data_IF_211223695324
#
_entry.id   IF_211223695324
#
_cell.length_a   1.000
_cell.length_b   1.000
_cell.length_c   1.000
_cell.angle_alpha   90.00
_cell.angle_beta   90.00
_cell.angle_gamma   90.00
#
_symmetry.space_group_name_H-M   'P 1'
#
loop_
_entity.id
_entity.type
_entity.pdbx_description
1 polymer ?
#
# COMPACT_ATOMS: atom_id res chain seq x y z
N UNK A 1 14.24 -18.21 -3.92
CA UNK A 1 13.08 -18.98 -4.03
C UNK A 1 12.50 -18.41 -5.43
N UNK A 2 12.26 -19.62 -6.08
CA UNK A 2 11.31 -19.43 -7.34
C UNK A 2 9.47 -18.58 -7.50
N UNK A 3 9.28 -18.00 -8.22
CA UNK A 3 7.92 -17.61 -8.27
C UNK A 3 7.24 -18.34 -7.90
N UNK A 4 6.90 -19.87 -7.96
CA UNK A 4 6.19 -20.95 -7.69
C UNK A 4 6.35 -21.60 -5.94
N UNK A 5 7.49 -21.38 -5.95
CA UNK A 5 7.88 -21.36 -4.17
C UNK A 5 6.99 -20.31 -3.30
N UNK A 6 7.48 -18.62 -3.91
CA UNK A 6 7.05 -17.87 -3.16
C UNK A 6 5.51 -18.03 -3.25
N UNK A 7 4.81 -17.95 -4.37
CA UNK A 7 3.13 -18.49 -4.41
C UNK A 7 2.53 -19.48 -3.39
N UNK A 8 3.30 -20.68 -3.46
CA UNK A 8 3.17 -21.63 -2.23
C UNK A 8 2.63 -21.39 -1.07
N UNK A 9 3.62 -20.67 -0.80
CA UNK A 9 4.26 -20.02 0.76
C UNK A 9 3.45 -19.12 0.76
N UNK A 10 3.22 -17.78 0.31
CA UNK A 10 1.88 -16.73 0.49
C UNK A 10 0.46 -17.28 0.43
N UNK A 11 -0.11 -18.28 -0.08
CA UNK A 11 -1.19 -18.66 -0.36
C UNK A 11 -1.64 -18.66 0.41
N UNK A 12 -3.32 -19.00 1.08
CA UNK A 12 -3.91 -19.35 1.83
C UNK A 12 -3.99 -18.53 3.27
N UNK A 13 -2.92 -17.42 3.66
CA UNK A 13 -2.35 -17.07 4.65
C UNK A 13 -2.69 -15.89 4.48
N UNK A 14 -3.11 -15.28 5.52
CA UNK A 14 -2.97 -13.73 6.12
C UNK A 14 -1.88 -13.29 6.80
N UNK A 15 -1.14 -12.30 6.17
CA UNK A 15 0.02 -11.61 5.55
C UNK A 15 0.17 -10.40 6.65
N UNK A 16 0.12 -9.98 7.95
CA UNK A 16 0.10 -8.91 8.81
C UNK A 16 1.68 -7.98 9.18
N UNK A 17 1.90 -7.02 9.07
CA UNK A 17 2.43 -6.20 9.67
C UNK A 17 3.27 -6.03 11.20
N UNK A 18 4.65 -6.26 11.20
CA UNK A 18 4.81 -6.85 12.64
C UNK A 18 4.81 -5.35 13.33
N UNK A 19 4.73 -4.09 12.64
CA UNK A 19 4.84 -2.90 13.67
C UNK A 19 4.46 -1.71 11.96
N UNK A 20 3.95 -0.96 12.98
CA UNK A 20 3.87 0.38 12.25
C UNK A 20 4.97 0.37 11.10
N UNK A 21 4.71 0.51 9.68
CA UNK A 21 5.54 1.11 8.71
C UNK A 21 6.03 2.55 8.89
N UNK A 22 6.84 3.09 8.35
CA UNK A 22 7.52 4.45 8.08
C UNK A 22 7.19 4.43 6.29
N UNK A 23 7.27 5.74 5.75
CA UNK A 23 7.06 5.80 4.68
C UNK A 23 7.13 7.96 4.39
N UNK A 24 8.44 7.89 3.77
CA UNK A 24 8.64 9.02 3.78
C UNK A 24 7.62 9.87 2.15
N UNK A 25 7.12 10.68 2.70
CA UNK A 25 6.47 11.82 1.56
C UNK A 25 6.94 12.79 1.33
N UNK A 26 6.32 12.78 0.11
CA UNK A 26 6.53 14.26 -0.71
C UNK A 26 6.70 15.53 -0.11
N UNK A 27 5.63 15.87 0.94
CA UNK A 27 5.77 17.03 1.75
C UNK A 27 6.93 16.79 2.58
N UNK A 28 7.43 18.23 2.62
CA UNK A 28 8.57 18.73 3.69
C UNK A 28 8.36 19.54 4.60
N UNK A 29 8.91 19.38 5.57
CA UNK A 29 9.10 19.40 6.70
C UNK A 29 10.20 21.40 6.50
N UNK A 30 9.82 22.25 7.10
CA UNK A 30 10.29 23.83 7.04
C UNK A 30 12.39 23.77 6.59
N UNK A 31 12.69 22.48 7.12
CA UNK A 31 14.58 22.46 7.21
C UNK A 31 14.21 21.17 6.06
N UNK A 32 13.73 21.23 5.33
CA UNK A 32 13.45 20.41 3.60
C UNK A 32 13.48 18.66 4.30
N UNK A 33 13.30 18.22 5.14
CA UNK A 33 13.17 16.88 5.76
C UNK A 33 11.66 16.17 5.08
N UNK A 34 12.10 15.00 4.63
CA UNK A 34 10.29 14.86 4.39
C UNK A 34 9.58 14.33 5.85
N UNK A 35 8.35 14.86 5.40
CA UNK A 35 7.25 14.22 6.26
C UNK A 35 6.96 13.01 6.54
N UNK A 36 7.20 12.01 7.74
CA UNK A 36 6.99 11.14 8.24
C UNK A 36 5.22 10.45 7.38
N UNK A 37 4.89 9.21 7.33
CA UNK A 37 3.78 8.89 7.21
C UNK A 37 3.86 7.59 7.72
N UNK A 38 2.99 7.16 8.29
CA UNK A 38 2.87 5.77 8.69
C UNK A 38 1.35 4.96 8.99
N UNK A 39 1.81 3.51 8.34
CA UNK A 39 0.58 2.42 8.30
C UNK A 39 0.92 1.66 8.48
N UNK A 40 -0.12 0.26 9.09
CA UNK A 40 -0.04 -1.04 8.59
C UNK A 40 -0.50 -1.83 7.91
N UNK A 41 -0.38 -3.00 7.16
CA UNK A 41 -0.77 -3.90 6.13
C UNK A 41 -1.18 -4.74 6.66
N UNK A 42 -2.32 -5.15 6.47
CA UNK A 42 -2.72 -6.73 6.19
C UNK A 42 -3.50 -7.23 4.80
N UNK A 43 -2.41 -8.53 3.82
CA UNK A 43 -2.45 -8.72 2.99
C UNK A 43 -2.86 -10.42 3.02
N UNK A 44 -3.56 -10.78 1.73
CA UNK A 44 -3.95 -11.79 1.48
C UNK A 44 -3.18 -12.34 -0.05
N UNK A 45 -2.92 -13.44 -0.62
CA UNK A 45 -2.64 -13.65 -1.88
C UNK A 45 -3.20 -14.85 -2.54
N UNK A 46 -4.65 -14.89 -3.58
CA UNK A 46 -5.26 -16.02 -4.10
C UNK A 46 -4.17 -17.12 -5.53
N UNK A 47 -4.51 -17.60 -5.52
CA UNK A 47 -3.55 -18.65 -6.48
C UNK A 47 -3.77 -18.30 -7.78
N UNK A 48 -4.89 -17.53 -7.78
CA UNK A 48 -4.94 -16.95 -9.33
C UNK A 48 -4.20 -15.51 -9.84
N UNK A 49 -3.67 -15.50 -8.91
CA UNK A 49 -2.71 -14.21 -8.72
C UNK A 49 -3.41 -12.78 -8.31
N UNK A 50 -4.81 -12.97 -7.77
CA UNK A 50 -5.28 -11.89 -7.11
C UNK A 50 -4.81 -11.93 -5.32
N UNK A 51 -5.35 -10.11 -4.92
CA UNK A 51 -4.66 -10.33 -3.84
C UNK A 51 -5.51 -9.63 -2.84
N UNK A 52 -5.66 -9.30 -1.77
CA UNK A 52 -6.75 -7.99 -1.09
C UNK A 52 -5.63 -7.60 -0.20
N UNK A 53 -5.63 -6.40 0.17
CA UNK A 53 -4.17 -5.47 0.85
C UNK A 53 -5.50 -4.43 1.17
N UNK A 54 -5.86 -4.40 3.13
CA UNK A 54 -6.03 -3.65 3.97
C UNK A 54 -4.99 -3.18 4.37
N UNK A 55 -4.68 -1.13 4.19
CA UNK A 55 -3.93 -0.60 4.69
C UNK A 55 -4.32 0.24 5.63
N UNK A 56 -3.82 0.61 7.11
CA UNK A 56 -4.08 1.63 7.79
C UNK A 56 -3.08 2.60 7.88
N UNK A 57 -3.41 3.79 7.98
CA UNK A 57 -2.85 5.06 7.70
C UNK A 57 -3.18 5.63 9.32
N UNK A 58 -1.51 6.33 10.12
CA UNK A 58 -1.74 6.22 11.07
C UNK A 58 -0.93 7.99 11.01
N UNK A 59 -1.36 8.97 11.94
CA UNK A 59 -0.44 9.93 12.48
C UNK A 59 0.90 9.90 13.45
N UNK A 60 0.76 8.70 13.61
CA UNK A 60 1.85 8.38 14.65
C UNK A 60 2.95 7.37 14.47
N UNK A 61 3.99 7.15 15.02
CA UNK A 61 5.23 6.04 14.45
C UNK A 61 4.78 5.01 15.60
N UNK A 62 3.62 4.98 16.49
CA UNK A 62 3.27 3.98 17.05
C UNK A 62 1.80 3.42 17.01
N UNK A 63 1.30 3.82 15.98
CA UNK A 63 -0.20 3.34 15.16
C UNK A 63 -0.87 3.75 16.31
N UNK A 64 -1.46 4.51 16.95
CA UNK A 64 -2.49 5.15 18.26
C UNK A 64 -3.31 5.53 17.68
N UNK A 65 -3.11 6.71 16.57
CA UNK A 65 -3.96 7.29 16.11
C UNK A 65 -4.25 7.04 14.58
N UNK A 66 -5.34 6.66 14.43
CA UNK A 66 -6.03 5.60 12.71
C UNK A 66 -6.15 6.86 12.42
N UNK A 67 -5.69 7.46 10.69
CA UNK A 67 -6.64 8.47 10.24
C UNK A 67 -7.69 7.87 9.00
N UNK A 68 -7.04 6.55 8.06
CA UNK A 68 -7.73 6.47 7.58
C UNK A 68 -7.45 4.84 7.32
N UNK A 69 -8.57 3.84 6.67
CA UNK A 69 -8.30 2.86 6.27
C UNK A 69 -8.33 2.66 4.78
N UNK A 70 -7.85 1.67 4.21
CA UNK A 70 -7.66 1.14 2.68
C UNK A 70 -8.26 0.20 2.18
N UNK A 71 -8.95 -0.24 1.36
CA UNK A 71 -9.50 -1.65 1.12
C UNK A 71 -9.19 -1.87 -0.31
N UNK A 72 -7.73 -2.82 -0.68
CA UNK A 72 -8.18 -2.77 -1.93
C UNK A 72 -7.95 -4.19 -2.59
N UNK A 73 -8.54 -4.90 -3.47
CA UNK A 73 -8.94 -5.61 -4.43
C UNK A 73 -7.89 -5.61 -5.86
N UNK A 74 -7.17 -6.69 -6.29
CA UNK A 74 -6.66 -6.83 -7.89
C UNK A 74 -5.73 -7.78 -8.10
N UNK A 75 -5.12 -7.47 -9.07
CA UNK A 75 -4.18 -8.37 -9.74
C UNK A 75 -2.57 -8.09 -9.70
N UNK A 76 -2.08 -9.17 -9.19
CA UNK A 76 -0.28 -9.39 -9.66
C UNK A 76 0.32 -10.17 -10.76
N UNK A 77 0.96 -9.20 -11.40
CA UNK A 77 1.89 -9.59 -12.61
C UNK A 77 3.41 -9.77 -12.13
N UNK A 78 3.31 -11.19 -12.17
CA UNK A 78 5.05 -11.26 -12.10
C UNK A 78 5.80 -11.13 -13.07
N UNK A 79 7.26 -10.34 -12.98
CA UNK A 79 7.88 -10.03 -13.42
C UNK A 79 9.13 -10.56 -13.43
N UNK A 80 9.74 -11.19 -13.16
CA UNK A 80 10.89 -12.32 -12.91
C UNK A 80 11.70 -11.67 -11.78
N UNK A 81 13.21 -11.81 -11.71
CA UNK A 81 14.28 -11.58 -10.62
C UNK A 81 14.03 -10.21 -10.07
N UNK A 82 14.21 -9.55 -9.31
CA UNK A 82 14.53 -8.44 -8.71
C UNK A 82 15.89 -8.69 -8.15
N UNK A 83 16.91 -7.26 -8.16
CA UNK A 83 18.30 -7.44 -8.19
C UNK A 83 18.92 -7.00 -6.49
N UNK A 84 17.14 -6.94 -5.42
CA UNK A 84 17.71 -6.13 -4.14
C UNK A 84 18.10 -7.54 -3.59
N UNK A 85 18.06 -8.42 -3.97
CA UNK A 85 18.13 -9.61 -3.02
C UNK A 85 17.65 -11.13 -4.07
N UNK A 86 18.57 -11.90 -3.92
CA UNK A 86 18.95 -13.27 -4.20
C UNK A 86 17.54 -13.66 -3.92
N UNK A 87 16.43 -14.11 -4.76
CA UNK A 87 15.15 -14.98 -4.72
C UNK A 87 13.99 -13.77 -4.63
N UNK A 88 14.26 -12.28 -4.55
CA UNK A 88 12.95 -11.36 -4.45
C UNK A 88 12.67 -11.55 -6.18
N UNK A 89 11.75 -11.13 -6.12
CA UNK A 89 10.82 -11.34 -7.45
C UNK A 89 9.87 -10.02 -7.99
N UNK A 90 10.55 -8.97 -8.89
CA UNK A 90 9.41 -8.08 -9.12
C UNK A 90 8.21 -8.50 -9.68
N UNK A 91 7.07 -7.57 -8.76
CA UNK A 91 5.93 -7.34 -9.06
C UNK A 91 5.42 -6.39 -9.49
N UNK A 92 4.20 -6.40 -9.97
CA UNK A 92 3.42 -5.10 -10.30
C UNK A 92 2.17 -5.61 -9.57
N UNK A 93 1.57 -4.26 -8.81
CA UNK A 93 0.09 -4.45 -8.39
C UNK A 93 -0.77 -3.44 -8.83
N UNK A 94 -1.61 -4.35 -9.49
CA UNK A 94 -2.86 -3.44 -9.90
C UNK A 94 -4.04 -3.29 -8.67
N UNK A 95 -4.59 -2.51 -8.38
CA UNK A 95 -5.87 -2.17 -8.12
C UNK A 95 -6.98 -2.34 -8.98
N UNK A 96 -7.06 -2.84 -9.72
CA UNK A 96 -8.40 -3.16 -10.56
C UNK A 96 -9.98 -3.55 -10.68
N UNK A 97 -9.61 -4.25 -9.21
CA UNK A 97 -11.30 -4.77 -8.68
C UNK A 97 -12.06 -3.97 -7.64
N UNK A 98 -11.06 -3.15 -6.41
CA UNK A 98 -11.53 -2.96 -5.79
C UNK A 98 -10.75 -1.75 -5.09
N UNK A 99 -11.23 -0.42 -4.61
CA UNK A 99 -10.11 0.62 -4.52
C UNK A 99 -11.05 1.48 -3.31
N UNK A 100 -11.02 0.98 -1.97
CA UNK A 100 -11.85 2.08 -0.88
C UNK A 100 -11.60 3.04 -0.14
N UNK A 101 -11.87 3.54 0.17
CA UNK A 101 -10.94 4.41 1.56
C UNK A 101 -12.53 4.31 2.83
N UNK A 102 -11.98 4.17 3.66
CA UNK A 102 -12.86 4.38 5.08
C UNK A 102 -12.21 5.89 6.05
N UNK A 103 -12.21 6.57 6.55
CA UNK A 103 -11.94 7.67 7.25
C UNK A 103 -11.80 7.19 8.52
N UNK A 104 -11.08 7.20 9.34
CA UNK A 104 -10.99 7.04 10.53
C UNK A 104 -11.08 7.72 12.00
N UNK A 105 -10.73 9.24 11.21
CA UNK A 105 -10.10 10.87 11.72
C UNK A 105 -11.35 11.63 11.60
N UNK A 106 -12.09 12.59 12.44
CA UNK A 106 -12.22 13.54 12.28
C UNK A 106 -11.57 14.88 10.90
N UNK A 107 -9.79 15.09 11.43
CA UNK A 107 -9.24 16.08 10.34
C UNK A 107 -8.97 15.15 9.09
N UNK A 108 -9.31 13.57 9.52
CA UNK A 108 -8.76 13.58 7.50
C UNK A 108 -10.69 13.64 7.00
N UNK A 109 -11.03 13.19 7.61
CA UNK A 109 -13.10 14.05 7.23
C UNK A 109 -12.74 15.44 6.43
N UNK A 110 -12.61 15.90 7.57
CA UNK A 110 -12.32 17.61 7.07
C UNK A 110 -11.59 18.04 6.06
N UNK A 111 -10.12 16.98 5.34
CA UNK A 111 -9.36 17.15 4.41
C UNK A 111 -10.37 17.10 3.13
N UNK A 112 -10.59 15.43 3.46
CA UNK A 112 -11.74 14.70 2.32
C UNK A 112 -12.31 15.55 1.87
N UNK A 113 -13.57 16.07 2.88
CA UNK A 113 -14.41 17.29 2.78
C UNK A 113 -14.01 18.41 2.33
N UNK A 114 -12.86 19.13 1.80
CA UNK A 114 -12.38 19.65 1.14
C UNK A 114 -12.03 19.73 -0.06
N UNK A 115 -11.42 18.64 -0.49
CA UNK A 115 -10.38 18.34 -1.49
C UNK A 115 -11.05 16.97 -2.47
N UNK A 116 -11.94 16.21 -2.09
CA UNK A 116 -12.76 14.85 -2.55
C UNK A 116 -14.02 14.81 -2.53
N UNK A 117 -14.84 15.77 -2.93
CA UNK A 117 -16.27 15.91 -3.02
C UNK A 117 -16.86 16.00 -4.06
N UNK A 118 -16.50 16.09 -5.48
CA UNK A 118 -16.78 15.46 -6.84
C UNK A 118 -17.06 14.03 -6.43
N UNK A 119 -18.04 13.30 -7.26
CA UNK A 119 -18.43 12.26 -7.62
C UNK A 119 -18.64 11.71 -5.72
N UNK A 120 -18.36 12.05 -5.08
CA UNK A 120 -18.54 11.31 -3.57
C UNK A 120 -19.84 11.60 -2.57
N UNK A 121 -20.19 11.13 -1.98
CA UNK A 121 -21.26 11.55 -0.60
C UNK A 121 -20.25 12.40 -0.07
N UNK A 122 -21.04 13.42 0.99
CA UNK A 122 -19.91 14.01 2.34
C UNK A 122 -19.36 12.63 3.33
N UNK A 123 -18.23 13.06 2.99
CA UNK A 123 -17.51 11.72 4.26
C UNK A 123 -17.29 11.97 5.61
N UNK A 124 -18.09 10.77 6.43
CA UNK A 124 -18.33 11.00 7.58
C UNK A 124 -17.03 9.53 8.23
N UNK A 125 -16.98 10.04 9.86
CA UNK A 125 -15.68 9.20 10.02
C UNK A 125 -17.00 7.66 10.19
N UNK A 126 -15.81 6.14 9.98
CA UNK A 126 -16.31 5.29 9.85
C UNK A 126 -17.37 4.92 7.72
N UNK A 127 -17.47 6.13 7.24
CA UNK A 127 -18.29 5.93 5.86
C UNK A 127 -17.54 5.25 4.67
N UNK A 128 -17.14 4.19 4.43
CA UNK A 128 -16.68 3.80 3.33
C UNK A 128 -17.34 4.23 1.70
N UNK A 129 -16.06 4.64 1.20
CA UNK A 129 -16.53 5.09 -0.09
C UNK A 129 -15.70 4.44 -1.30
N UNK A 130 -16.29 4.15 -2.31
CA UNK A 130 -15.67 3.56 -3.65
C UNK A 130 -14.68 4.83 -4.28
N UNK A 131 -13.36 4.73 -4.44
CA UNK A 131 -12.36 5.75 -5.00
C UNK A 131 -12.25 5.58 -6.59
N UNK A 132 -13.00 3.67 -6.89
CA UNK A 132 -12.07 3.00 -8.00
C UNK A 132 -12.13 4.02 -8.84
N UNK A 133 -11.79 4.28 -10.28
CA UNK A 133 -11.57 4.96 -11.14
C UNK A 133 -11.85 6.59 -11.42
N UNK A 134 -12.18 6.98 -10.10
CA UNK A 134 -12.57 8.46 -9.87
C UNK A 134 -11.55 9.23 -9.48
N UNK A 135 -11.42 10.06 -9.76
CA UNK A 135 -10.38 11.36 -9.32
C UNK A 135 -10.40 11.43 -8.04
N UNK A 136 -8.99 11.39 -6.96
CA UNK A 136 -9.07 11.20 -5.75
C UNK A 136 -7.71 12.58 -5.47
N UNK A 137 -7.80 13.60 -5.90
CA UNK A 137 -6.33 14.19 -5.24
C UNK A 137 -5.57 13.95 -4.17
N UNK A 138 -6.08 13.09 -2.95
CA UNK A 138 -5.64 13.20 -1.56
C UNK A 138 -4.06 12.16 -1.95
N UNK A 139 -4.70 10.77 -2.83
CA UNK A 139 -3.64 9.82 -3.35
C UNK A 139 -2.79 10.59 -4.99
N UNK A 140 -3.38 11.35 -5.15
CA UNK A 140 -2.96 12.14 -6.58
C UNK A 140 -3.61 11.01 -7.65
N UNK A 141 -4.54 10.50 -7.40
CA UNK A 141 -5.30 9.87 -8.56
C UNK A 141 -6.27 10.54 -9.88
N UNK A 142 -6.44 10.22 -10.79
CA UNK A 142 -6.56 11.01 -11.92
C UNK A 142 -7.88 10.04 -11.99
N UNK A 143 -8.90 10.73 -12.88
CA UNK A 143 -9.89 10.30 -13.37
C UNK A 143 -9.58 8.78 -14.52
N UNK A 144 -10.58 7.59 -13.87
CA UNK A 144 -10.34 6.56 -15.07
C UNK A 144 -8.73 6.08 -14.98
N UNK A 145 -8.13 6.72 -13.84
CA UNK A 145 -6.75 5.95 -13.64
C UNK A 145 -7.36 4.23 -12.82
N UNK A 146 -6.54 3.50 -12.89
CA UNK A 146 -6.26 2.12 -12.14
C UNK A 146 -4.94 2.15 -11.23
N UNK A 147 -5.61 2.19 -10.42
CA UNK A 147 -3.69 2.02 -9.40
C UNK A 147 -2.65 1.06 -9.51
N UNK A 148 -1.40 1.26 -10.34
CA UNK A 148 -0.09 0.27 -10.28
C UNK A 148 0.83 0.34 -9.38
N UNK A 149 1.64 -0.22 -8.41
CA UNK A 149 2.70 -0.10 -7.68
C UNK A 149 3.82 -1.01 -8.59
N UNK A 150 5.10 -1.00 -8.66
CA UNK A 150 5.97 -1.09 -9.31
C UNK A 150 6.66 -1.85 -8.07
N UNK A 151 6.50 -2.79 -7.42
CA UNK A 151 7.25 -3.43 -6.84
C UNK A 151 7.75 -4.59 -6.04
N UNK A 152 8.07 -5.43 -5.30
CA UNK A 152 8.73 -6.81 -5.14
C UNK A 152 7.77 -7.47 -4.32
N UNK A 153 8.36 -8.69 -4.21
CA UNK A 153 7.83 -10.04 -3.14
C UNK A 153 9.12 -10.88 -2.60
N UNK A 154 9.54 -10.69 -1.61
CA UNK A 154 10.35 -11.53 -0.95
C UNK A 154 10.36 -12.03 0.52
N UNK A 155 10.03 -13.34 0.10
CA UNK A 155 10.39 -14.41 1.48
C UNK A 155 11.42 -14.83 2.20
N UNK A 156 12.02 -14.81 3.55
CA UNK A 156 12.76 -14.76 3.58
C UNK A 156 12.21 -15.47 5.59
N UNK A 157 12.67 -16.07 5.74
CA UNK A 157 12.50 -16.88 7.67
C UNK A 157 11.17 -16.86 7.92
N UNK A 158 10.32 -17.37 6.53
CA UNK A 158 8.79 -16.88 7.35
C UNK A 158 8.01 -15.28 7.66
N UNK A 159 8.73 -14.13 6.86
CA UNK A 159 8.73 -13.02 6.70
C UNK A 159 8.50 -12.83 5.25
N UNK A 160 7.25 -11.84 4.98
CA UNK A 160 6.95 -11.22 4.02
C UNK A 160 7.52 -10.36 3.46
N UNK A 161 8.58 -9.80 3.02
CA UNK A 161 8.73 -8.22 2.71
C UNK A 161 8.37 -7.61 1.19
N UNK A 162 7.89 -6.30 1.55
CA UNK A 162 7.67 -5.22 0.02
C UNK A 162 8.87 -4.56 0.02
N UNK A 163 8.73 -3.86 -1.00
CA UNK A 163 9.87 -2.53 -1.08
C UNK A 163 9.55 -1.38 0.27
N UNK A 164 10.37 -0.95 0.35
CA UNK A 164 10.22 0.61 1.11
C UNK A 164 10.17 1.57 0.22
N UNK A 165 9.30 2.47 0.92
CA UNK A 165 8.89 3.76 -0.44
C UNK A 165 10.72 4.36 -0.34
N UNK A 166 10.78 5.13 -1.22
CA UNK A 166 12.12 6.00 -1.75
C UNK A 166 12.11 7.07 -0.64
N UNK A 167 13.34 7.21 0.10
CA UNK A 167 13.93 8.20 1.10
C UNK A 167 13.22 9.55 0.62
N UNK A 168 13.45 9.85 -0.35
CA UNK A 168 13.24 11.12 -1.22
C UNK A 168 11.30 11.82 -1.49
N UNK A 169 10.53 10.47 -1.04
CA UNK A 169 9.08 10.16 -0.87
C UNK A 169 8.85 9.70 -2.55
N UNK A 170 9.40 9.48 -3.46
CA UNK A 170 8.95 9.29 -4.21
C UNK A 170 7.79 7.09 -4.40
N UNK A 171 6.94 7.40 -5.13
CA UNK A 171 6.11 6.07 -4.99
C UNK A 171 6.68 5.06 -6.08
N UNK A 172 6.19 4.04 -6.30
CA UNK A 172 6.51 3.02 -7.42
C UNK A 172 5.95 2.93 -8.30
N UNK A 173 5.71 4.24 -9.42
CA UNK A 173 4.27 4.47 -10.21
C UNK A 173 5.06 3.99 -11.55
N UNK A 174 6.15 3.93 -11.64
CA UNK A 174 7.57 3.55 -12.96
C UNK A 174 8.28 2.74 -12.85
N UNK A 175 9.00 1.80 -13.82
CA UNK A 175 9.09 0.78 -13.70
C UNK A 175 10.97 1.05 -13.19
N UNK A 176 11.04 2.31 -13.38
CA UNK A 176 12.52 3.10 -13.29
C UNK A 176 12.50 3.71 -11.86
N UNK A 177 11.46 3.33 -10.95
CA UNK A 177 10.94 3.86 -9.50
C UNK A 177 10.78 2.49 -8.80
N UNK A 178 11.05 1.38 -9.18
CA UNK A 178 11.33 0.12 -8.05
C UNK A 178 12.11 0.04 -6.83
N UNK A 179 11.46 -0.15 -5.77
CA UNK A 179 12.01 -0.16 -4.55
C UNK A 179 13.49 -0.47 -4.87
N UNK A 180 14.39 -0.09 -3.88
CA UNK A 180 15.54 -0.84 -3.55
C UNK A 180 15.88 -0.83 -1.95
N UNK A 181 15.02 -0.41 -1.24
CA UNK A 181 15.23 -0.98 -0.16
C UNK A 181 13.71 -1.92 0.79
N UNK A 182 14.03 -2.45 1.28
CA UNK A 182 12.90 -3.21 1.74
C UNK A 182 12.37 -2.73 2.90
N UNK A 183 10.66 -3.15 3.29
CA UNK A 183 10.27 -1.82 4.18
C UNK A 183 10.17 -3.75 5.27
N UNK A 184 9.48 -3.03 6.54
CA UNK A 184 8.80 -4.10 7.49
C UNK A 184 8.34 -4.79 7.26
N UNK A 185 8.45 -6.07 7.76
CA UNK A 185 7.82 -7.41 7.10
C UNK A 185 6.53 -7.43 7.35
N UNK A 186 5.50 -8.24 6.65
CA UNK A 186 4.73 -8.94 7.23
C UNK A 186 5.19 -10.50 7.96
N UNK A 187 4.06 -10.67 8.76
CA UNK A 187 3.96 -12.06 9.53
C UNK A 187 2.99 -13.15 9.01
N UNK A 188 2.57 -14.33 8.91
CA UNK A 188 1.70 -14.80 8.44
C UNK A 188 1.04 -15.03 10.29
N UNK A 189 -0.31 -15.10 9.67
CA UNK A 189 -1.36 -15.13 11.05
C UNK A 189 -1.33 -16.33 11.69
N UNK A 190 -1.49 -16.93 12.18
CA UNK A 190 -2.20 -18.42 12.77
C UNK A 190 -3.34 -18.79 11.76
#
# INVERSE_FOLDING_TARGET
>A
MTIKQIKEVIAGGEWVSIAPEVRPSLSRNEDGSAKPFYLSRRFTYQTDDTFTLEIVNFADAYGNLPLAKLFIKGHIQWQGEHPIAAGAQKVDFSADEVYEVTPLHPGFVSILNQFARTNFNTWEVNGTQSIQGKAFAPFGLAEGQIFKEYDLLYVLNNMLFWGARHVDGRGFDTEGNRPTNLQIPLIRQP
#
